data_IF_484273222379
#
_entry.id   IF_484273222379
#
_cell.length_a   1.000
_cell.length_b   1.000
_cell.length_c   1.000
_cell.angle_alpha   90.00
_cell.angle_beta   90.00
_cell.angle_gamma   90.00
#
_symmetry.space_group_name_H-M   'P 1'
#
loop_
_entity.id
_entity.type
_entity.pdbx_description
1 polymer ?
#
# COMPACT_ATOMS: atom_id res chain seq x y z
N UNK A 1 50.44 67.10 19.50
CA UNK A 1 50.51 67.92 20.65
C UNK A 1 50.15 69.55 20.03
N UNK A 2 48.52 69.54 20.15
CA UNK A 2 47.72 70.24 19.97
C UNK A 2 47.33 71.13 21.66
N UNK A 3 47.74 72.37 22.24
CA UNK A 3 48.14 73.20 23.83
C UNK A 3 46.20 73.94 24.03
N UNK A 4 45.52 72.95 24.77
CA UNK A 4 44.31 73.42 24.88
C UNK A 4 44.64 74.37 26.05
N UNK A 5 43.71 75.66 25.93
CA UNK A 5 43.70 76.52 26.66
C UNK A 5 42.32 77.02 27.31
N UNK A 6 42.51 76.42 29.05
CA UNK A 6 40.95 76.81 29.13
C UNK A 6 40.15 78.05 29.24
N UNK A 7 38.91 77.67 28.97
CA UNK A 7 38.07 79.10 28.66
C UNK A 7 37.70 79.71 29.70
N UNK A 8 38.28 81.42 29.68
CA UNK A 8 38.26 82.70 30.68
C UNK A 8 36.44 82.90 30.56
N UNK A 9 35.58 82.99 31.29
CA UNK A 9 34.48 83.43 32.10
C UNK A 9 34.35 84.63 31.43
N UNK A 10 33.18 85.28 30.33
CA UNK A 10 32.91 86.22 29.56
C UNK A 10 33.70 87.04 28.31
N UNK A 11 34.14 85.99 27.29
CA UNK A 11 34.92 86.82 26.25
C UNK A 11 33.76 86.12 25.44
N UNK A 12 32.65 87.32 24.91
CA UNK A 12 31.84 87.50 23.93
C UNK A 12 32.59 87.50 21.92
N UNK A 13 32.25 86.05 22.14
CA UNK A 13 32.58 86.05 20.07
C UNK A 13 31.98 87.13 19.27
N UNK A 14 33.12 87.73 18.56
CA UNK A 14 32.74 88.55 17.64
C UNK A 14 31.86 87.68 16.68
N UNK A 15 31.14 88.63 15.79
CA UNK A 15 30.17 87.99 14.88
C UNK A 15 30.53 87.61 13.60
N UNK A 16 32.10 87.49 13.54
CA UNK A 16 33.03 87.03 12.29
C UNK A 16 33.38 85.32 13.08
N UNK A 17 34.01 85.25 14.23
CA UNK A 17 34.05 84.02 15.25
C UNK A 17 33.08 83.37 14.96
N UNK A 18 31.52 83.90 15.32
CA UNK A 18 30.61 82.71 15.78
C UNK A 18 30.21 82.56 14.20
N UNK A 19 30.13 83.50 12.80
CA UNK A 19 29.97 82.75 11.95
C UNK A 19 30.97 81.31 11.23
N UNK A 20 32.10 81.84 11.99
CA UNK A 20 32.78 80.71 11.60
C UNK A 20 32.59 79.25 12.30
N UNK A 21 32.18 79.59 14.03
CA UNK A 21 32.11 78.34 14.16
C UNK A 21 30.67 77.70 14.68
N UNK A 22 29.39 78.53 13.53
CA UNK A 22 28.50 77.98 13.69
C UNK A 22 28.61 77.36 11.89
N UNK A 23 29.35 77.75 10.58
CA UNK A 23 29.53 76.96 9.49
C UNK A 23 31.17 75.34 9.97
N UNK A 24 31.38 75.95 11.00
CA UNK A 24 32.28 74.57 11.16
C UNK A 24 31.07 73.72 11.58
N UNK A 25 29.99 74.09 12.98
CA UNK A 25 29.72 73.36 13.27
C UNK A 25 28.48 72.54 11.99
N UNK A 26 27.82 72.89 11.05
CA UNK A 26 26.98 72.71 10.47
C UNK A 26 27.97 72.07 9.10
N UNK A 27 28.98 72.16 8.98
CA UNK A 27 29.85 71.28 8.12
C UNK A 27 30.13 69.91 9.22
N UNK A 28 30.15 69.75 9.76
CA UNK A 28 30.61 68.40 10.40
C UNK A 28 29.19 67.68 10.58
N UNK A 29 27.86 68.39 10.93
CA UNK A 29 26.92 67.68 10.92
C UNK A 29 26.65 67.20 9.96
N UNK A 30 26.63 67.98 8.32
CA UNK A 30 26.38 67.51 6.86
C UNK A 30 27.61 66.25 6.57
N UNK A 31 28.73 66.30 7.40
CA UNK A 31 30.11 65.56 7.09
C UNK A 31 28.73 64.21 7.69
N UNK A 32 28.43 63.80 9.23
CA UNK A 32 27.72 62.49 9.70
C UNK A 32 26.80 62.07 9.28
N UNK A 33 25.74 63.21 8.59
CA UNK A 33 24.67 63.02 8.22
C UNK A 33 24.74 62.64 6.99
N UNK A 34 25.37 63.12 5.91
CA UNK A 34 25.96 62.21 4.95
C UNK A 34 26.72 60.60 4.86
N UNK A 35 27.87 60.71 5.72
CA UNK A 35 27.72 59.50 6.62
C UNK A 35 26.81 58.20 6.83
N UNK A 36 25.86 58.83 7.54
CA UNK A 36 24.05 58.26 7.85
C UNK A 36 24.15 57.47 6.80
N UNK A 37 23.24 58.67 5.81
CA UNK A 37 22.88 58.06 4.25
C UNK A 37 23.33 57.10 3.87
N UNK A 38 24.92 57.18 3.85
CA UNK A 38 26.00 56.46 2.93
C UNK A 38 25.74 54.75 3.37
N UNK A 39 25.74 55.25 5.13
CA UNK A 39 25.11 53.47 5.69
C UNK A 39 23.79 53.21 5.75
N UNK A 40 22.87 53.88 5.81
CA UNK A 40 21.09 53.75 5.41
C UNK A 40 21.12 53.02 4.33
N UNK A 41 22.31 53.43 2.97
CA UNK A 41 21.77 52.96 1.74
C UNK A 41 22.50 51.41 1.16
N UNK A 42 23.57 51.82 2.22
CA UNK A 42 24.12 49.89 2.36
C UNK A 42 23.85 48.89 2.89
N UNK A 43 22.77 49.50 3.92
CA UNK A 43 21.99 48.72 4.35
C UNK A 43 20.70 48.13 3.61
N UNK A 44 20.15 49.04 2.73
CA UNK A 44 18.89 48.84 2.28
C UNK A 44 19.68 47.88 0.94
N UNK A 45 20.57 47.96 0.49
CA UNK A 45 21.21 47.26 -0.85
C UNK A 45 21.54 46.11 -0.26
N UNK A 46 21.57 45.09 0.56
CA UNK A 46 22.22 44.18 1.90
C UNK A 46 21.06 43.68 2.01
N UNK A 47 19.86 44.30 2.40
CA UNK A 47 18.43 43.88 2.73
C UNK A 47 17.87 43.34 1.21
N UNK A 48 18.07 44.36 0.37
CA UNK A 48 17.91 43.82 -1.01
C UNK A 48 18.04 42.69 -1.43
N UNK A 49 19.65 42.44 -1.96
CA UNK A 49 19.67 41.51 -1.90
C UNK A 49 19.71 40.09 -0.90
N UNK A 50 19.41 39.93 0.29
CA UNK A 50 19.23 39.01 0.75
C UNK A 50 17.79 38.35 0.92
N UNK A 51 17.12 39.44 0.50
CA UNK A 51 15.41 39.50 0.33
C UNK A 51 15.59 38.62 -0.80
N UNK A 52 16.21 38.92 -2.32
CA UNK A 52 16.21 37.91 -3.39
C UNK A 52 16.72 36.53 -3.32
N UNK A 53 18.09 36.24 -2.39
CA UNK A 53 18.73 35.43 -2.27
C UNK A 53 18.24 34.56 -1.11
N UNK A 54 16.82 34.98 -0.50
CA UNK A 54 16.25 34.18 0.04
C UNK A 54 14.50 33.50 -0.81
N UNK A 55 14.51 34.50 -1.40
CA UNK A 55 13.68 33.95 -2.40
C UNK A 55 13.89 33.13 -3.51
N UNK A 56 15.10 33.48 -3.52
CA UNK A 56 15.75 31.91 -4.76
C UNK A 56 16.33 30.77 -4.10
N UNK A 57 16.18 30.75 -2.92
CA UNK A 57 16.31 29.93 -2.13
C UNK A 57 14.70 28.92 -1.86
N UNK A 58 14.06 29.72 -1.42
CA UNK A 58 12.54 29.19 -1.55
C UNK A 58 11.96 28.72 -3.10
N UNK A 59 12.44 29.01 -3.78
CA UNK A 59 12.03 28.65 -5.11
C UNK A 59 12.43 27.34 -5.44
N UNK A 60 13.62 27.31 -5.24
CA UNK A 60 14.39 25.94 -5.19
C UNK A 60 14.35 24.90 -4.53
N UNK A 61 14.00 25.43 -2.81
CA UNK A 61 13.05 24.14 -1.91
C UNK A 61 11.78 24.03 -2.45
N UNK A 62 10.78 24.76 -3.19
CA UNK A 62 9.53 24.45 -3.67
C UNK A 62 10.20 23.41 -4.97
N UNK A 63 10.69 23.39 -5.60
CA UNK A 63 10.76 22.89 -6.86
C UNK A 63 11.25 21.54 -6.36
N UNK A 64 12.44 21.36 -5.37
CA UNK A 64 12.37 19.78 -4.80
C UNK A 64 11.65 19.28 -4.28
N UNK A 65 10.44 19.98 -3.34
CA UNK A 65 9.52 19.63 -2.89
C UNK A 65 8.23 18.85 -4.05
N UNK A 66 7.94 19.80 -4.80
CA UNK A 66 6.92 19.14 -6.28
C UNK A 66 7.42 18.33 -7.17
N UNK A 67 9.10 17.58 -7.01
CA UNK A 67 10.10 16.53 -7.68
C UNK A 67 9.98 15.17 -6.86
N UNK A 68 9.67 15.85 -5.42
CA UNK A 68 9.53 14.80 -4.51
C UNK A 68 8.07 14.19 -4.82
N UNK A 69 7.07 15.21 -4.49
CA UNK A 69 5.94 14.57 -4.61
C UNK A 69 5.76 13.61 -5.51
N UNK A 70 5.72 14.22 -6.95
CA UNK A 70 5.81 13.42 -8.31
C UNK A 70 6.45 12.16 -8.14
N UNK A 71 7.89 11.79 -7.44
CA UNK A 71 8.25 10.36 -7.30
C UNK A 71 7.56 9.85 -6.19
N UNK A 72 7.21 10.46 -5.19
CA UNK A 72 5.78 9.41 -4.17
C UNK A 72 4.72 9.30 -4.96
N UNK A 73 4.03 9.71 -5.84
CA UNK A 73 2.67 9.35 -6.72
C UNK A 73 2.99 8.16 -7.51
N UNK A 74 4.47 8.05 -8.23
CA UNK A 74 5.06 7.16 -9.02
C UNK A 74 5.32 5.76 -8.04
N UNK A 75 5.90 5.67 -7.17
CA UNK A 75 6.31 4.84 -6.30
C UNK A 75 4.54 4.23 -5.42
N UNK A 76 4.15 5.24 -5.38
CA UNK A 76 3.05 4.53 -4.82
C UNK A 76 1.46 4.14 -6.10
N UNK A 77 1.93 4.10 -6.97
CA UNK A 77 1.55 3.32 -8.33
C UNK A 77 1.74 2.18 -8.26
N UNK A 78 3.27 2.06 -8.30
CA UNK A 78 4.73 1.43 -8.07
C UNK A 78 4.17 -0.07 -7.01
N UNK A 79 3.54 0.59 -6.01
CA UNK A 79 3.42 -0.15 -4.35
C UNK A 79 1.95 -1.15 -5.10
N UNK A 80 1.15 -0.31 -5.57
CA UNK A 80 -0.28 -0.79 -5.52
C UNK A 80 0.21 -2.06 -7.03
N UNK A 81 0.53 -1.67 -7.73
CA UNK A 81 0.94 -2.74 -9.00
C UNK A 81 1.39 -4.08 -8.25
N UNK A 82 2.66 -3.74 -7.79
CA UNK A 82 3.01 -5.09 -6.93
C UNK A 82 2.71 -5.77 -5.97
N UNK A 83 1.63 -4.91 -5.23
CA UNK A 83 0.78 -5.48 -4.05
C UNK A 83 -0.14 -6.61 -4.93
N UNK A 84 -0.75 -6.01 -5.74
CA UNK A 84 -2.19 -6.58 -7.09
C UNK A 84 -0.81 -7.75 -7.28
N UNK A 85 0.12 -7.90 -8.18
CA UNK A 85 0.80 -8.98 -8.52
C UNK A 85 0.85 -10.17 -7.36
N UNK A 86 1.40 -9.83 -6.73
CA UNK A 86 1.34 -11.05 -5.40
C UNK A 86 0.38 -11.42 -4.40
N UNK A 87 -1.04 -10.45 -4.58
CA UNK A 87 -2.12 -10.88 -4.11
C UNK A 87 -2.31 -11.69 -5.13
N UNK A 88 -2.44 -11.44 -6.62
CA UNK A 88 -3.17 -12.12 -7.75
C UNK A 88 -2.19 -13.58 -7.82
N UNK A 89 -0.87 -13.58 -7.77
CA UNK A 89 0.01 -14.62 -8.08
C UNK A 89 -0.27 -15.69 -6.82
N UNK A 90 -0.63 -15.25 -5.65
CA UNK A 90 -0.90 -16.12 -4.61
C UNK A 90 -2.50 -16.54 -4.32
N UNK A 91 -3.74 -16.10 -4.77
CA UNK A 91 -4.86 -16.64 -4.97
C UNK A 91 -4.85 -17.26 -6.60
N UNK A 92 -4.12 -17.53 -7.62
CA UNK A 92 -3.94 -18.00 -8.48
C UNK A 92 -3.18 -19.34 -8.18
N UNK A 93 -1.73 -19.31 -7.79
CA UNK A 93 -1.62 -20.68 -6.92
C UNK A 93 -2.23 -21.27 -6.42
N UNK A 94 -3.18 -20.72 -4.74
CA UNK A 94 -4.24 -21.60 -4.47
C UNK A 94 -4.76 -22.23 -4.98
N UNK A 95 -5.92 -21.32 -6.10
CA UNK A 95 -6.97 -22.01 -7.17
C UNK A 95 -6.40 -23.04 -7.91
N UNK A 96 -5.41 -23.15 -8.62
CA UNK A 96 -4.87 -24.13 -9.90
C UNK A 96 -4.92 -25.25 -8.77
N UNK A 97 -4.57 -24.78 -7.45
CA UNK A 97 -4.23 -26.41 -6.31
C UNK A 97 -5.56 -26.65 -6.31
N UNK A 98 -7.08 -26.75 -6.30
CA UNK A 98 -7.62 -27.15 -5.99
C UNK A 98 -8.32 -27.78 -6.28
N UNK A 99 -8.67 -29.32 -6.01
CA UNK A 99 -9.26 -30.28 -6.79
C UNK A 99 -10.43 -30.72 -6.25
N UNK A 100 -10.43 -30.41 -4.68
CA UNK A 100 -12.32 -30.66 -4.47
C UNK A 100 -13.13 -29.71 -4.92
N UNK A 101 -14.39 -29.75 -5.99
CA UNK A 101 -15.21 -28.98 -6.12
C UNK A 101 -16.00 -28.13 -4.67
N UNK A 102 -15.53 -28.51 -3.84
CA UNK A 102 -16.58 -27.63 -2.72
C UNK A 102 -15.49 -26.95 -1.84
N UNK A 103 -13.96 -27.05 -2.27
CA UNK A 103 -13.42 -25.90 -1.83
C UNK A 103 -13.31 -24.28 -1.76
N UNK A 104 -12.98 -23.69 -1.47
CA UNK A 104 -13.37 -22.46 -1.86
C UNK A 104 -12.18 -22.07 -2.23
N UNK A 105 -12.90 -21.16 -3.56
CA UNK A 105 -12.29 -20.09 -4.67
C UNK A 105 -11.70 -18.88 -3.57
N UNK A 106 -10.24 -18.69 -4.12
CA UNK A 106 -9.55 -16.95 -3.56
C UNK A 106 -10.20 -16.13 -4.88
N UNK A 107 -10.78 -14.93 -4.77
CA UNK A 107 -10.97 -13.71 -5.68
C UNK A 107 -9.39 -13.35 -6.36
N UNK A 108 -9.46 -13.35 -7.21
CA UNK A 108 -7.87 -12.53 -7.68
C UNK A 108 -8.57 -11.21 -7.78
N UNK A 109 -7.87 -9.86 -7.25
CA UNK A 109 -8.19 -8.50 -6.52
C UNK A 109 -7.26 -7.76 -8.25
N UNK A 110 -8.18 -6.69 -8.85
CA UNK A 110 -8.41 -6.13 -9.86
C UNK A 110 -7.44 -5.27 -9.57
N UNK A 111 -6.19 -5.01 -10.43
CA UNK A 111 -5.71 -3.29 -10.13
C UNK A 111 -5.96 -2.23 -11.33
N UNK A 112 -6.23 -1.11 -11.19
CA UNK A 112 -6.54 -0.39 -12.35
C UNK A 112 -5.77 0.91 -12.21
N UNK A 113 -5.24 1.39 -12.88
CA UNK A 113 -4.13 2.58 -12.59
C UNK A 113 -4.91 3.97 -12.02
N UNK A 114 -6.24 3.88 -12.78
CA UNK A 114 -6.69 5.37 -12.30
C UNK A 114 -7.70 5.09 -10.54
N UNK A 115 -7.78 3.84 -10.45
CA UNK A 115 -8.89 3.95 -8.92
C UNK A 115 -7.61 2.85 -7.86
N UNK A 116 -7.07 2.41 -8.24
CA UNK A 116 -6.08 1.20 -7.49
C UNK A 116 -6.21 0.00 -7.26
N UNK A 117 -6.08 -0.86 -6.16
CA UNK A 117 -6.40 -1.66 -6.18
C UNK A 117 -7.93 -1.88 -5.50
N UNK A 118 -8.58 -3.12 -6.70
CA UNK A 118 -10.37 -3.13 -6.38
C UNK A 118 -10.16 -4.65 -5.88
N UNK A 119 -11.37 -4.95 -4.72
CA UNK A 119 -11.23 -6.32 -3.96
C UNK A 119 -12.82 -6.72 -4.84
N UNK A 120 -12.62 -7.71 -5.45
CA UNK A 120 -14.39 -8.21 -5.53
C UNK A 120 -15.32 -8.70 -4.77
N UNK A 121 -16.12 -7.86 -4.76
CA UNK A 121 -17.86 -8.27 -4.43
C UNK A 121 -18.29 -9.38 -3.84
N UNK A 122 -17.54 -10.05 -2.62
CA UNK A 122 -18.09 -12.06 -2.35
C UNK A 122 -19.46 -11.95 -2.29
N UNK A 123 -19.97 -11.03 -2.51
CA UNK A 123 -21.96 -11.62 -2.56
C UNK A 123 -22.54 -12.48 -3.85
N UNK A 124 -21.67 -11.56 -5.41
CA UNK A 124 -21.41 -11.77 -6.04
C UNK A 124 -20.17 -12.44 -6.91
N UNK A 125 -19.49 -13.40 -6.28
CA UNK A 125 -18.00 -14.03 -6.02
C UNK A 125 -18.47 -15.49 -5.94
N UNK A 126 -18.49 -16.14 -7.04
CA UNK A 126 -18.56 -18.06 -6.47
C UNK A 126 -17.53 -18.37 -5.51
N UNK A 127 -18.41 -19.06 -4.18
CA UNK A 127 -17.29 -19.11 -3.15
C UNK A 127 -16.85 -20.68 -3.49
N UNK A 128 -17.60 -21.52 -4.11
CA UNK A 128 -16.54 -23.08 -4.46
C UNK A 128 -16.78 -23.57 -5.93
N UNK A 129 -15.60 -24.00 -6.50
CA UNK A 129 -15.47 -24.06 -7.86
C UNK A 129 -16.71 -25.03 -8.13
N UNK A 130 -17.69 -25.88 -7.82
CA UNK A 130 -19.13 -26.57 -7.77
C UNK A 130 -19.59 -25.21 -8.54
N UNK A 131 -19.87 -24.21 -7.45
CA UNK A 131 -20.76 -23.08 -7.43
C UNK A 131 -20.43 -22.26 -9.26
N UNK A 132 -19.04 -22.13 -9.35
CA UNK A 132 -18.24 -22.03 -10.58
C UNK A 132 -18.97 -22.37 -11.76
N UNK A 133 -18.61 -23.89 -11.65
CA UNK A 133 -19.07 -24.49 -13.20
C UNK A 133 -20.50 -24.20 -13.52
N UNK A 134 -21.26 -24.12 -12.33
CA UNK A 134 -22.63 -23.76 -12.56
C UNK A 134 -23.32 -22.77 -13.26
N UNK A 135 -22.26 -21.16 -13.88
CA UNK A 135 -22.37 -20.90 -14.14
C UNK A 135 -22.46 -20.71 -15.47
N UNK A 136 -22.00 -21.92 -16.29
CA UNK A 136 -22.30 -22.03 -17.77
C UNK A 136 -23.59 -22.48 -18.19
N UNK A 137 -24.49 -22.80 -17.16
CA UNK A 137 -25.92 -22.72 -17.57
C UNK A 137 -26.49 -21.90 -16.65
N UNK A 138 -26.34 -20.42 -16.34
CA UNK A 138 -27.18 -19.65 -15.13
C UNK A 138 -28.94 -19.86 -15.45
N UNK A 139 -29.03 -20.80 -14.41
CA UNK A 139 -30.78 -21.25 -14.28
C UNK A 139 -31.19 -20.13 -13.99
N UNK A 140 -30.83 -19.28 -12.35
CA UNK A 140 -30.95 -18.33 -11.49
C UNK A 140 -30.79 -17.03 -11.90
N UNK A 141 -31.75 -15.92 -11.42
CA UNK A 141 -31.48 -14.67 -12.08
C UNK A 141 -30.30 -14.09 -10.69
N UNK A 142 -29.46 -14.91 -10.00
CA UNK A 142 -28.83 -14.97 -9.21
C UNK A 142 -27.51 -15.38 -10.04
N UNK A 143 -27.15 -16.04 -10.64
CA UNK A 143 -26.35 -16.99 -11.64
C UNK A 143 -26.07 -15.77 -12.55
N UNK A 144 -27.29 -14.91 -13.20
CA UNK A 144 -26.95 -14.76 -14.27
C UNK A 144 -26.22 -12.92 -13.61
N UNK A 145 -26.41 -12.92 -12.88
CA UNK A 145 -25.76 -11.46 -11.85
C UNK A 145 -24.62 -11.66 -11.70
N UNK A 146 -24.25 -12.53 -11.01
CA UNK A 146 -23.00 -13.24 -10.72
C UNK A 146 -22.09 -13.08 -11.78
N UNK A 147 -22.55 -14.08 -13.04
CA UNK A 147 -21.66 -13.72 -14.18
C UNK A 147 -21.39 -12.98 -14.42
N UNK A 148 -22.07 -11.95 -15.09
CA UNK A 148 -22.35 -10.47 -15.69
C UNK A 148 -21.04 -9.54 -14.69
N UNK A 149 -21.11 -9.88 -13.29
CA UNK A 149 -20.17 -9.25 -12.29
C UNK A 149 -19.03 -9.40 -12.81
N UNK A 150 -19.00 -11.11 -12.69
CA UNK A 150 -17.38 -11.42 -12.97
C UNK A 150 -16.40 -10.78 -14.31
N UNK A 151 -17.56 -11.11 -14.96
CA UNK A 151 -17.13 -10.08 -16.37
C UNK A 151 -16.56 -8.80 -16.75
N UNK A 152 -17.44 -7.80 -15.83
CA UNK A 152 -16.96 -6.71 -15.81
C UNK A 152 -16.54 -6.66 -14.92
N UNK A 153 -16.06 -6.91 -13.58
CA UNK A 153 -14.74 -6.94 -13.02
C UNK A 153 -13.41 -7.19 -13.57
N UNK A 154 -13.38 -8.54 -14.32
CA UNK A 154 -11.91 -8.80 -14.80
C UNK A 154 -11.77 -8.44 -16.27
N UNK A 155 -12.29 -6.97 -16.57
CA UNK A 155 -12.18 -6.80 -17.74
C UNK A 155 -12.77 -7.06 -18.94
N UNK A 156 -13.40 -8.45 -19.20
CA UNK A 156 -13.60 -9.24 -20.28
C UNK A 156 -14.82 -9.41 -21.13
N UNK A 157 -15.16 -7.86 -20.99
CA UNK A 157 -16.13 -7.28 -21.74
C UNK A 157 -15.73 -7.13 -23.18
N UNK A 158 -14.58 -7.09 -23.55
CA UNK A 158 -14.04 -6.39 -24.75
C UNK A 158 -13.13 -7.90 -25.18
N UNK A 159 -13.50 -9.16 -24.60
CA UNK A 159 -12.57 -10.14 -25.20
C UNK A 159 -13.63 -10.86 -26.35
N UNK A 160 -13.29 -11.06 -27.57
CA UNK A 160 -13.63 -11.17 -28.80
C UNK A 160 -14.03 -12.90 -28.93
N UNK A 161 -13.29 -13.65 -27.81
CA UNK A 161 -13.98 -15.25 -27.10
C UNK A 161 -15.01 -15.32 -26.71
N UNK A 162 -15.56 -14.42 -26.48
CA UNK A 162 -17.00 -14.65 -25.29
C UNK A 162 -17.77 -13.65 -25.91
N UNK A 163 -18.35 -13.17 -27.12
CA UNK A 163 -19.16 -12.53 -27.76
C UNK A 163 -20.03 -14.03 -28.59
N UNK A 164 -20.94 -13.45 -28.59
CA UNK A 164 -21.60 -14.95 -29.83
C UNK A 164 -21.21 -14.94 -30.80
N UNK A 165 -20.93 -15.94 -31.33
CA UNK A 165 -20.15 -16.11 -32.33
C UNK A 165 -21.88 -15.95 -33.39
N UNK A 166 -21.69 -15.04 -34.45
CA UNK A 166 -22.59 -14.40 -35.51
C UNK A 166 -23.22 -15.72 -36.04
N UNK A 167 -24.25 -16.53 -35.54
CA UNK A 167 -24.47 -17.49 -36.48
C UNK A 167 -25.69 -17.16 -37.14
N UNK A 168 -24.96 -17.08 -38.31
CA UNK A 168 -25.59 -17.34 -39.63
C UNK A 168 -26.96 -17.48 -39.66
N UNK A 169 -27.55 -16.91 -40.22
CA UNK A 169 -29.48 -16.75 -40.07
C UNK A 169 -29.65 -18.00 -40.76
N UNK A 170 -29.77 -19.12 -39.92
CA UNK A 170 -30.95 -20.73 -40.84
C UNK A 170 -31.67 -21.33 -39.91
N UNK A 171 -32.65 -21.58 -40.09
CA UNK A 171 -34.05 -22.30 -38.58
C UNK A 171 -34.10 -21.47 -37.77
N UNK A 172 -35.27 -20.71 -37.34
CA UNK A 172 -36.25 -21.67 -36.62
C UNK A 172 -36.38 -21.38 -35.05
N UNK A 173 -37.17 -19.94 -34.60
CA UNK A 173 -37.56 -19.89 -32.93
C UNK A 173 -36.16 -20.14 -32.04
N UNK A 174 -34.91 -19.86 -32.19
CA UNK A 174 -34.50 -19.25 -30.88
C UNK A 174 -34.36 -18.22 -30.47
N UNK A 175 -35.35 -18.21 -29.16
CA UNK A 175 -35.29 -17.25 -27.88
C UNK A 175 -33.77 -16.11 -27.75
N UNK A 176 -34.15 -14.97 -28.44
CA UNK A 176 -32.74 -14.19 -27.79
C UNK A 176 -32.29 -14.39 -26.85
N UNK A 177 -30.80 -14.98 -26.79
CA UNK A 177 -30.20 -15.44 -25.58
C UNK A 177 -29.81 -13.84 -24.43
N UNK A 178 -30.41 -14.44 -23.56
CA UNK A 178 -30.47 -13.07 -22.42
C UNK A 178 -29.67 -11.90 -22.32
N UNK A 179 -28.32 -12.96 -22.76
CA UNK A 179 -26.83 -12.49 -22.82
C UNK A 179 -25.66 -11.95 -23.96
N UNK A 180 -25.43 -10.39 -23.86
CA UNK A 180 -25.06 -10.40 -25.12
C UNK A 180 -23.74 -11.08 -25.04
N UNK A 181 -23.56 -12.40 -23.81
CA UNK A 181 -22.40 -12.90 -24.49
C UNK A 181 -22.53 -14.83 -24.44
N UNK A 182 -21.70 -15.42 -24.87
CA UNK A 182 -21.89 -16.73 -24.82
C UNK A 182 -21.41 -17.49 -22.93
N UNK A 183 -22.23 -17.84 -22.23
CA UNK A 183 -22.02 -18.22 -21.02
C UNK A 183 -20.36 -19.33 -20.93
N UNK A 184 -21.12 -20.42 -21.55
CA UNK A 184 -19.69 -21.20 -21.56
C UNK A 184 -18.33 -20.65 -21.61
N UNK A 185 -18.32 -20.23 -22.98
CA UNK A 185 -16.84 -19.46 -22.87
C UNK A 185 -16.43 -17.97 -22.05
N UNK A 186 -18.06 -17.57 -21.34
CA UNK A 186 -17.42 -16.33 -20.66
C UNK A 186 -16.77 -16.85 -19.30
N UNK A 187 -17.23 -18.44 -18.89
CA UNK A 187 -16.70 -19.17 -17.58
C UNK A 187 -15.56 -19.84 -18.29
N UNK A 188 -15.00 -20.23 -19.43
CA UNK A 188 -13.76 -20.70 -19.66
C UNK A 188 -13.05 -19.61 -19.90
N UNK A 189 -13.28 -18.19 -20.25
CA UNK A 189 -11.88 -17.18 -19.79
C UNK A 189 -12.16 -16.68 -18.88
N UNK A 190 -13.09 -16.68 -17.72
CA UNK A 190 -12.63 -16.75 -16.10
C UNK A 190 -12.26 -17.74 -15.24
N UNK A 191 -12.14 -19.02 -15.92
CA UNK A 191 -11.32 -20.33 -15.24
C UNK A 191 -9.98 -20.21 -15.04
N UNK A 192 -9.52 -19.37 -16.72
CA UNK A 192 -8.30 -19.36 -17.28
C UNK A 192 -7.79 -17.82 -16.14
N UNK A 193 -8.31 -16.66 -16.03
CA UNK A 193 -8.12 -16.01 -15.26
C UNK A 193 -7.73 -16.39 -13.93
N UNK A 194 -8.85 -17.14 -13.06
CA UNK A 194 -8.87 -17.55 -11.92
C UNK A 194 -7.67 -18.54 -11.55
N UNK A 195 -7.25 -19.35 -12.71
CA UNK A 195 -6.51 -20.10 -12.81
C UNK A 195 -6.71 -21.52 -12.13
N UNK A 196 -8.21 -21.90 -11.92
CA UNK A 196 -9.09 -22.98 -12.22
C UNK A 196 -8.63 -23.94 -13.14
N UNK A 197 -8.61 -25.13 -13.14
CA UNK A 197 -8.59 -26.41 -13.90
C UNK A 197 -9.87 -27.66 -13.47
N UNK A 198 -10.83 -27.34 -14.63
CA UNK A 198 -11.81 -28.41 -14.40
C UNK A 198 -11.42 -30.11 -14.41
N UNK A 199 -10.42 -29.75 -15.60
CA UNK A 199 -10.08 -31.61 -14.95
C UNK A 199 -9.76 -32.45 -14.09
N UNK A 200 -8.93 -31.74 -13.37
CA UNK A 200 -8.71 -31.61 -11.90
C UNK A 200 -9.94 -32.18 -10.69
N UNK A 201 -10.48 -31.30 -11.14
CA UNK A 201 -12.32 -31.55 -10.12
C UNK A 201 -13.03 -32.47 -11.20
N UNK A 202 -13.47 -32.66 -12.34
CA UNK A 202 -13.93 -33.92 -12.91
C UNK A 202 -13.40 -35.06 -12.28
N UNK A 203 -12.19 -35.23 -12.55
CA UNK A 203 -11.20 -36.23 -12.07
C UNK A 203 -11.40 -36.86 -10.26
N UNK A 204 -11.49 -35.45 -9.70
CA UNK A 204 -12.23 -36.09 -8.51
C UNK A 204 -13.46 -36.37 -8.29
N UNK A 205 -14.06 -35.87 -9.23
CA UNK A 205 -15.62 -36.18 -9.07
C UNK A 205 -16.17 -37.97 -9.36
N UNK A 206 -15.14 -38.26 -10.72
CA UNK A 206 -15.34 -39.68 -10.58
C UNK A 206 -14.42 -40.47 -10.46
N UNK A 207 -13.55 -40.03 -9.54
CA UNK A 207 -12.36 -41.37 -8.27
C UNK A 207 -13.55 -41.32 -6.69
N UNK A 208 -14.30 -40.15 -6.27
CA UNK A 208 -15.26 -39.89 -5.72
C UNK A 208 -16.38 -40.81 -5.79
N UNK A 209 -16.98 -41.00 -7.01
CA UNK A 209 -17.95 -42.12 -7.05
C UNK A 209 -17.94 -43.54 -7.06
N UNK A 210 -16.54 -43.54 -7.76
CA UNK A 210 -15.77 -45.38 -7.74
C UNK A 210 -15.54 -45.48 -6.01
N UNK A 211 -15.05 -44.85 -5.21
CA UNK A 211 -15.42 -45.01 -3.90
C UNK A 211 -16.63 -45.53 -3.51
N UNK A 212 -16.99 -44.71 -3.88
CA UNK A 212 -18.54 -44.44 -2.93
C UNK A 212 -19.43 -45.83 -3.81
N UNK A 213 -19.15 -46.47 -5.24
CA UNK A 213 -19.29 -47.62 -5.62
C UNK A 213 -18.76 -48.47 -4.83
N UNK A 214 -17.81 -48.41 -4.64
CA UNK A 214 -17.09 -49.63 -4.00
C UNK A 214 -17.29 -50.13 -2.52
N UNK A 215 -17.66 -48.60 -1.95
CA UNK A 215 -17.86 -49.09 -0.37
C UNK A 215 -19.54 -49.59 -0.07
N UNK A 216 -20.23 -49.79 -0.96
CA UNK A 216 -21.62 -50.38 -1.24
C UNK A 216 -20.96 -52.18 -1.47
N UNK A 217 -20.17 -52.65 -2.08
CA UNK A 217 -19.79 -53.53 -2.51
C UNK A 217 -19.08 -54.85 -1.13
N UNK A 218 -18.51 -53.79 0.09
CA UNK A 218 -18.25 -54.55 0.63
C UNK A 218 -19.16 -55.26 1.98
N UNK A 219 -19.02 -56.31 1.88
CA UNK A 219 -19.88 -56.64 3.11
C UNK A 219 -19.15 -56.03 4.47
N UNK A 220 -20.83 -55.71 5.54
CA UNK A 220 -20.40 -55.22 6.87
C UNK A 220 -20.24 -56.10 7.19
N UNK A 221 -18.53 -56.47 7.50
CA UNK A 221 -18.26 -57.26 8.70
C UNK A 221 -17.75 -56.74 9.57
N UNK A 222 -18.74 -56.31 10.74
CA UNK A 222 -19.03 -56.00 11.96
C UNK A 222 -18.04 -57.31 12.64
N UNK A 223 -17.11 -56.85 13.37
CA UNK A 223 -16.16 -57.48 14.21
C UNK A 223 -17.39 -57.41 15.20
N UNK A 224 -18.07 -58.57 15.18
CA UNK A 224 -18.44 -59.26 16.50
C UNK A 224 -17.38 -60.12 17.59
N UNK A 225 -16.76 -58.99 18.44
CA UNK A 225 -16.01 -59.40 19.67
C UNK A 225 -16.18 -58.99 21.15
N UNK A 226 -17.26 -59.64 21.53
CA UNK A 226 -17.54 -59.83 22.80
C UNK A 226 -16.70 -61.15 23.16
N UNK A 227 -15.46 -60.62 23.64
CA UNK A 227 -15.16 -60.43 25.43
C UNK A 227 -15.37 -62.27 25.95
N UNK A 228 -14.41 -62.74 26.43
CA UNK A 228 -13.82 -63.13 27.82
C UNK A 228 -11.74 -63.76 27.87
N UNK A 229 -11.83 -62.48 28.88
CA UNK A 229 -10.69 -62.65 29.61
C UNK A 229 -9.52 -63.73 28.92
N UNK A 230 -7.97 -63.48 29.16
CA UNK A 230 -7.51 -62.49 30.46
C UNK A 230 -5.90 -62.13 29.31
N UNK A 231 -5.39 -61.36 29.74
CA UNK A 231 -4.58 -60.67 30.69
C UNK A 231 -4.39 -58.83 30.57
N UNK A 232 -4.21 -58.26 31.23
CA UNK A 232 -3.59 -57.60 31.45
C UNK A 232 -3.18 -55.77 31.01
N UNK A 233 -3.66 -54.59 31.51
CA UNK A 233 -2.88 -53.35 31.73
C UNK A 233 -3.75 -52.27 30.55
N UNK A 234 -5.26 -52.15 31.42
CA UNK A 234 -5.94 -50.72 31.08
C UNK A 234 -4.96 -49.56 31.98
N UNK A 235 -4.64 -48.50 31.40
CA UNK A 235 -4.78 -47.37 31.58
C UNK A 235 -3.38 -46.56 32.60
N UNK A 236 -2.63 -46.00 31.55
CA UNK A 236 -1.82 -44.65 31.85
C UNK A 236 -2.05 -43.51 30.98
N UNK A 237 -3.45 -42.56 31.14
CA UNK A 237 -3.27 -41.41 31.21
C UNK A 237 -2.20 -40.70 31.88
N UNK A 238 -1.38 -39.46 31.48
CA UNK A 238 -0.90 -38.66 32.19
C UNK A 238 -1.70 -37.64 32.62
N UNK A 239 -1.88 -38.06 34.17
CA UNK A 239 -2.70 -36.89 34.94
C UNK A 239 -1.69 -35.93 34.85
N UNK A 240 -1.50 -34.67 34.82
CA UNK A 240 -0.92 -33.60 35.02
C UNK A 240 -1.45 -33.27 36.30
N UNK A 241 -0.63 -33.14 37.04
CA UNK A 241 -0.48 -32.98 38.29
C UNK A 241 0.68 -31.95 39.52
N UNK A 242 0.40 -30.26 39.33
CA UNK A 242 1.48 -29.75 39.64
C UNK A 242 2.08 -29.59 41.38
N UNK A 243 3.13 -30.36 41.74
CA UNK A 243 3.62 -29.62 42.70
C UNK A 243 5.41 -30.63 42.78
N UNK A 244 6.41 -28.99 42.32
CA UNK A 244 8.00 -28.83 42.58
C UNK A 244 8.57 -29.79 43.52
N UNK A 245 9.51 -30.17 43.78
CA UNK A 245 11.02 -29.35 43.04
C UNK A 245 12.15 -30.48 42.67
N UNK A 246 13.21 -30.23 41.99
CA UNK A 246 14.32 -29.60 42.15
C UNK A 246 15.16 -29.45 41.06
N UNK A 247 16.38 -28.33 40.96
CA UNK A 247 17.74 -28.48 40.52
C UNK A 247 18.57 -29.41 39.36
N UNK A 248 18.71 -28.94 38.26
CA UNK A 248 19.87 -27.80 38.58
C UNK A 248 20.13 -26.75 36.98
N UNK A 249 20.61 -25.57 37.75
CA UNK A 249 21.19 -24.67 36.71
C UNK A 249 22.64 -25.17 36.34
N UNK A 250 23.58 -24.48 35.50
CA UNK A 250 23.02 -23.12 35.19
C UNK A 250 23.38 -23.18 33.58
N UNK A 251 23.69 -21.80 33.00
CA UNK A 251 23.66 -20.03 33.54
C UNK A 251 23.32 -19.40 32.49
N UNK A 252 22.37 -18.12 32.99
CA UNK A 252 22.97 -17.01 32.68
C UNK A 252 23.13 -16.62 30.99
N UNK A 253 22.03 -15.85 30.19
CA UNK A 253 21.66 -14.21 30.83
C UNK A 253 21.84 -13.62 29.22
N UNK A 254 21.58 -12.50 28.66
CA UNK A 254 20.29 -11.63 29.34
C UNK A 254 20.49 -10.44 28.26
N UNK A 255 19.02 -10.01 27.95
CA UNK A 255 18.73 -8.54 27.23
C UNK A 255 19.48 -8.04 26.16
N UNK A 256 18.84 -7.91 24.95
CA UNK A 256 17.61 -6.76 25.15
C UNK A 256 17.79 -5.59 24.78
N UNK A 257 17.98 -5.22 23.71
CA UNK A 257 17.92 -3.55 23.34
C UNK A 257 17.87 -3.45 21.58
N UNK A 258 16.83 -2.18 21.45
CA UNK A 258 16.12 -1.75 19.84
C UNK A 258 17.58 -0.98 19.62
N UNK A 259 18.11 -1.21 18.65
CA UNK A 259 19.07 0.05 17.52
C UNK A 259 18.15 1.05 17.47
N UNK A 260 18.08 2.03 18.07
CA UNK A 260 18.11 3.63 18.02
C UNK A 260 19.00 3.67 17.31
N UNK A 261 19.14 4.56 15.41
CA UNK A 261 19.92 5.52 15.18
C UNK A 261 20.81 6.77 15.72
N UNK A 262 22.09 6.74 16.01
CA UNK A 262 23.12 8.22 16.21
C UNK A 262 23.50 8.89 14.92
N UNK A 263 22.30 10.28 15.55
CA UNK A 263 22.60 11.50 14.45
C UNK A 263 23.97 11.83 15.51
N UNK A 264 24.81 12.39 14.50
CA UNK A 264 26.24 13.20 14.79
C UNK A 264 25.42 14.55 15.08
N UNK A 265 26.24 14.64 16.29
CA UNK A 265 25.97 16.09 17.33
C UNK A 265 26.56 16.85 16.32
N UNK A 266 25.89 18.46 16.46
CA UNK A 266 26.08 19.29 15.63
C UNK A 266 27.24 20.29 17.22
N UNK A 267 28.66 20.97 16.47
CA UNK A 267 29.43 21.43 17.03
C UNK A 267 28.20 22.96 17.60
N UNK A 268 28.03 23.61 18.29
CA UNK A 268 28.13 25.14 18.71
C UNK A 268 29.10 25.97 18.92
N UNK A 269 29.06 27.03 18.03
CA UNK A 269 29.91 28.06 17.92
C UNK A 269 29.81 29.50 19.31
N UNK A 270 31.35 29.21 20.35
CA UNK A 270 31.79 30.22 21.02
C UNK A 270 33.26 29.93 21.41
N UNK A 271 34.36 30.38 20.69
CA UNK A 271 35.38 30.60 21.08
C UNK A 271 36.22 31.17 20.06
#
# INVERSE_FOLDING_TARGET
MAIIIPPTPNSYLTRDEYTILRHSQDNHLTREFAGLHHSIDGIKRELKEFKEDVKLQFTAVDQRFNAVDQRLDIVQLQLNENTAEIRQSAAYSRNSSIKNPYQRITPLVAYRPAHGLADPDLDFFPKTADEFYKLRSPITSAQRKMLHYLINFYDLTNDPSILPVDRSVDDGDIDPSPFPYDPVRAVESIEVVLGLDEEKIIAFKQRAQQYAAQTLHLPSKRPNIASNNELEHLARRPKFDPTSPTSRHPDSSRIGRPLNPVFPEAKDPRL
#
